data_IF_992326034227
#
_entry.id   IF_992326034227
#
_cell.length_a   1.000
_cell.length_b   1.000
_cell.length_c   1.000
_cell.angle_alpha   90.00
_cell.angle_beta   90.00
_cell.angle_gamma   90.00
#
_symmetry.space_group_name_H-M   'P 1'
#
loop_
_entity.id
_entity.type
_entity.pdbx_description
1 polymer ?
#
# COMPACT_ATOMS: atom_id res chain seq x y z
N UNK A 1 10.91 9.64 4.37
CA UNK A 1 11.42 9.20 5.25
C UNK A 1 10.97 10.55 6.38
N UNK A 2 11.49 11.30 6.46
CA UNK A 2 11.14 12.44 7.35
C UNK A 2 10.10 12.85 7.83
N UNK A 3 8.96 13.25 7.26
CA UNK A 3 8.06 13.73 6.87
C UNK A 3 6.26 11.91 7.90
N UNK A 4 7.06 10.86 7.33
CA UNK A 4 6.57 9.78 8.01
C UNK A 4 7.07 9.54 9.21
N UNK A 5 8.36 9.77 9.41
CA UNK A 5 8.89 9.56 11.13
C UNK A 5 8.15 11.23 12.02
N UNK A 6 8.02 12.28 11.90
CA UNK A 6 7.22 13.25 12.40
C UNK A 6 5.83 12.86 12.51
N UNK A 7 5.37 11.89 11.36
CA UNK A 7 3.03 12.24 12.03
C UNK A 7 3.46 10.47 12.73
N UNK A 8 4.31 9.43 12.82
CA UNK A 8 4.45 8.47 13.72
C UNK A 8 5.02 8.64 15.09
N UNK A 9 5.30 9.72 15.11
CA UNK A 9 6.27 10.73 16.36
C UNK A 9 4.80 10.90 17.42
N UNK A 10 5.54 10.55 18.56
CA UNK A 10 3.95 11.68 19.82
C UNK A 10 4.00 13.13 19.63
N UNK A 11 5.31 13.69 18.87
CA UNK A 11 4.71 15.20 19.09
C UNK A 11 3.26 15.09 17.94
N UNK A 12 2.52 14.21 17.39
CA UNK A 12 1.13 14.63 16.80
C UNK A 12 0.26 14.77 18.21
N UNK A 13 0.68 14.13 19.26
CA UNK A 13 0.18 13.86 20.63
C UNK A 13 0.17 15.34 21.66
N UNK A 14 1.10 16.35 20.84
CA UNK A 14 1.71 17.28 21.72
C UNK A 14 2.75 16.84 22.96
N UNK A 15 3.62 15.14 23.05
CA UNK A 15 4.33 14.97 23.31
C UNK A 15 5.37 15.65 22.87
N UNK A 16 6.53 15.70 23.82
CA UNK A 16 8.08 15.75 23.65
C UNK A 16 9.10 15.05 22.59
N UNK A 17 9.33 15.16 21.60
CA UNK A 17 10.36 14.16 21.08
C UNK A 17 11.56 14.50 21.22
N UNK A 18 12.32 13.36 21.70
CA UNK A 18 14.08 13.32 21.09
C UNK A 18 14.13 13.04 19.70
N UNK A 19 14.86 13.85 18.65
CA UNK A 19 14.90 13.64 17.56
C UNK A 19 16.03 12.66 17.30
N UNK A 20 15.80 11.54 16.77
CA UNK A 20 17.11 10.07 16.73
C UNK A 20 16.81 10.26 14.96
N UNK A 21 17.92 10.23 14.14
CA UNK A 21 18.77 10.03 13.10
C UNK A 21 17.90 8.30 12.82
N UNK A 22 18.49 7.13 13.58
CA UNK A 22 18.34 6.21 13.60
C UNK A 22 17.00 5.79 13.35
N UNK A 23 15.90 6.84 13.93
CA UNK A 23 14.33 6.10 14.23
C UNK A 23 13.51 6.23 12.49
N UNK A 24 14.35 7.49 11.70
CA UNK A 24 14.48 7.31 10.45
C UNK A 24 14.88 6.96 9.55
N UNK A 25 16.10 6.49 9.77
CA UNK A 25 16.53 4.56 9.47
C UNK A 25 15.74 3.94 9.62
N UNK A 26 14.50 4.08 10.52
CA UNK A 26 14.31 2.37 10.70
C UNK A 26 12.97 2.54 9.92
N UNK A 27 12.44 3.72 9.76
CA UNK A 27 11.24 3.80 8.84
C UNK A 27 11.90 3.62 7.36
N UNK A 28 12.55 4.12 7.65
CA UNK A 28 13.16 2.84 5.62
C UNK A 28 13.29 1.50 5.58
N UNK A 29 13.62 1.16 6.42
CA UNK A 29 13.92 -0.20 6.35
C UNK A 29 12.74 -1.00 6.80
N UNK A 30 11.54 -0.15 7.59
CA UNK A 30 10.14 -1.04 7.67
C UNK A 30 9.36 -0.60 7.22
N UNK A 31 9.18 0.54 5.79
CA UNK A 31 7.99 0.94 5.56
C UNK A 31 8.27 0.86 4.26
N UNK A 32 9.30 1.76 4.18
CA UNK A 32 10.06 2.23 2.65
C UNK A 32 10.40 0.83 1.66
N UNK A 33 11.14 0.25 2.53
CA UNK A 33 11.49 -0.72 1.93
C UNK A 33 10.73 -1.95 1.29
N UNK A 34 10.12 -2.42 2.29
CA UNK A 34 8.90 -3.32 2.08
C UNK A 34 7.93 -3.20 0.81
N UNK A 35 7.90 -1.62 0.86
CA UNK A 35 6.79 -1.16 -0.17
C UNK A 35 7.28 -1.27 -1.63
N UNK A 36 8.43 -0.71 -1.53
CA UNK A 36 9.45 -0.86 -2.53
C UNK A 36 9.47 -2.35 -3.52
N UNK A 37 9.57 -3.43 -2.54
CA UNK A 37 9.51 -4.55 -2.92
C UNK A 37 8.19 -5.09 -3.36
N UNK A 38 7.38 -4.89 -2.45
CA UNK A 38 6.00 -5.36 -3.25
C UNK A 38 5.50 -4.41 -5.28
N UNK A 39 6.32 -2.99 -4.83
CA UNK A 39 5.89 -2.21 -6.47
C UNK A 39 6.75 -3.63 -7.30
N UNK A 40 8.03 -3.42 -6.83
CA UNK A 40 8.84 -4.09 -7.88
C UNK A 40 8.01 -5.37 -8.11
N UNK A 41 7.93 -6.00 -7.55
CA UNK A 41 7.33 -7.57 -7.88
C UNK A 41 5.83 -6.97 -8.83
N UNK A 42 5.32 -6.30 -8.73
CA UNK A 42 4.39 -5.86 -9.50
C UNK A 42 4.98 -5.54 -10.48
N UNK A 43 5.77 -4.67 -10.77
CA UNK A 43 6.22 -4.54 -11.96
C UNK A 43 6.85 -5.51 -12.96
N UNK A 44 7.39 -6.69 -12.33
CA UNK A 44 7.86 -7.54 -12.84
C UNK A 44 7.38 -8.60 -13.11
N UNK A 45 6.07 -8.79 -12.03
CA UNK A 45 4.85 -9.87 -12.78
C UNK A 45 4.18 -9.06 -13.84
N UNK A 46 3.92 -8.18 -14.16
CA UNK A 46 3.69 -7.33 -15.32
C UNK A 46 4.48 -7.49 -16.73
N UNK A 47 5.76 -7.47 -16.43
CA UNK A 47 6.81 -7.57 -17.66
C UNK A 47 6.63 -8.76 -18.03
N UNK A 48 6.72 -9.83 -17.33
CA UNK A 48 6.85 -11.36 -16.96
C UNK A 48 5.71 -12.07 -18.14
N UNK A 49 4.47 -11.02 -18.13
CA UNK A 49 2.88 -11.26 -18.50
C UNK A 49 3.08 -10.68 -19.57
N UNK A 50 3.82 -9.71 -20.00
CA UNK A 50 4.10 -9.19 -21.55
C UNK A 50 4.96 -10.48 -22.21
N UNK A 51 6.09 -10.55 -21.94
CA UNK A 51 7.03 -11.42 -22.40
C UNK A 51 6.50 -13.09 -22.58
N UNK A 52 5.45 -13.79 -21.55
CA UNK A 52 5.44 -14.95 -21.69
C UNK A 52 3.46 -14.93 -22.42
N UNK A 53 2.80 -14.14 -22.17
CA UNK A 53 1.31 -14.49 -22.94
C UNK A 53 1.35 -13.55 -24.19
N UNK A 54 2.43 -12.50 -24.36
CA UNK A 54 1.64 -11.47 -25.07
C UNK A 54 0.72 -10.20 -24.95
N UNK A 55 0.57 -10.08 -23.96
CA UNK A 55 -0.58 -9.20 -23.23
C UNK A 55 0.08 -8.02 -22.61
N UNK A 56 -0.91 -6.83 -22.94
CA UNK A 56 -0.14 -5.82 -21.46
C UNK A 56 -0.82 -5.52 -21.19
N UNK A 57 -0.38 -5.57 -19.40
CA UNK A 57 -1.51 -5.37 -18.62
C UNK A 57 -1.79 -3.79 -18.70
N UNK A 58 -3.01 -3.75 -18.24
CA UNK A 58 -4.18 -2.70 -18.54
C UNK A 58 -4.79 -2.55 -17.41
N UNK A 59 -4.76 -1.50 -16.27
CA UNK A 59 -5.99 -1.76 -15.37
C UNK A 59 -7.38 -1.81 -15.80
N UNK A 60 -7.95 -2.15 -15.86
CA UNK A 60 -10.06 -1.95 -15.89
C UNK A 60 -10.47 -2.56 -14.97
N UNK A 61 -10.89 -1.35 -14.66
CA UNK A 61 -12.10 -1.36 -13.30
C UNK A 61 -13.22 -2.16 -13.36
N UNK A 62 -13.56 -2.26 -14.38
CA UNK A 62 -15.16 -3.44 -15.04
C UNK A 62 -14.95 -4.76 -14.24
N UNK A 63 -13.20 -5.35 -15.21
CA UNK A 63 -12.84 -6.21 -14.66
C UNK A 63 -12.75 -7.13 -13.60
N UNK A 64 -12.35 -6.03 -12.78
CA UNK A 64 -11.84 -6.07 -11.43
C UNK A 64 -13.33 -6.36 -10.39
N UNK A 65 -13.99 -5.46 -11.13
CA UNK A 65 -15.84 -5.87 -10.08
C UNK A 65 -16.17 -6.72 -10.63
N UNK A 66 -15.85 -7.30 -11.97
CA UNK A 66 -16.76 -8.21 -12.47
C UNK A 66 -15.94 -10.38 -11.93
N UNK A 67 -14.54 -9.93 -11.32
CA UNK A 67 -14.24 -10.75 -10.83
C UNK A 67 -14.22 -11.03 -9.48
N UNK A 68 -14.98 -9.76 -8.46
CA UNK A 68 -15.00 -10.02 -7.55
C UNK A 68 -16.39 -10.52 -7.22
N UNK A 69 -17.68 -9.85 -7.97
CA UNK A 69 -19.06 -10.96 -8.18
C UNK A 69 -18.99 -12.30 -8.66
N UNK A 70 -17.70 -12.70 -9.18
CA UNK A 70 -17.97 -13.74 -9.23
C UNK A 70 -16.85 -15.28 -8.50
N UNK A 71 -16.64 -14.45 -6.90
CA UNK A 71 -15.66 -14.66 -6.01
C UNK A 71 -14.55 -15.87 -6.85
N UNK A 72 -13.82 -15.11 -7.93
CA UNK A 72 -12.89 -15.98 -8.44
C UNK A 72 -11.47 -16.05 -6.94
N UNK A 73 -11.37 -15.43 -6.62
CA UNK A 73 -10.24 -15.22 -5.67
C UNK A 73 -10.55 -13.94 -4.40
N UNK A 74 -10.76 -15.27 -3.41
CA UNK A 74 -11.34 -15.06 -1.69
C UNK A 74 -10.19 -13.86 -1.05
N UNK A 75 -8.78 -13.72 -1.44
CA UNK A 75 -7.69 -12.80 -1.12
C UNK A 75 -8.12 -11.53 -1.56
N UNK A 76 -8.26 -11.65 -2.71
CA UNK A 76 -8.20 -10.32 -3.60
C UNK A 76 -9.85 -9.55 -2.91
N UNK A 77 -10.77 -10.35 -2.90
CA UNK A 77 -11.61 -9.57 -2.84
C UNK A 77 -11.84 -9.31 -1.03
N UNK A 78 -11.19 -9.45 -0.14
CA UNK A 78 -10.36 -9.80 0.76
C UNK A 78 -9.51 -8.50 0.76
N UNK A 79 -8.80 -8.21 0.38
CA UNK A 79 -7.51 -6.61 0.25
C UNK A 79 -8.91 -5.66 -0.31
N UNK A 80 -9.16 -6.33 -1.13
CA UNK A 80 -10.32 -4.61 -1.52
C UNK A 80 -11.05 -3.94 -0.10
N UNK A 81 -11.79 -5.41 0.23
CA UNK A 81 -12.48 -4.99 1.24
C UNK A 81 -12.00 -4.08 2.55
N UNK A 82 -10.69 -4.51 2.79
CA UNK A 82 -9.89 -4.04 3.69
C UNK A 82 -9.57 -2.34 3.21
N UNK A 83 -9.32 -2.16 2.21
CA UNK A 83 -8.73 -1.24 1.92
C UNK A 83 -9.71 -0.01 1.58
N UNK A 84 -11.23 -0.22 1.40
CA UNK A 84 -12.35 0.46 1.57
C UNK A 84 -12.57 1.17 2.95
N UNK A 85 -12.55 -0.12 3.98
CA UNK A 85 -12.60 -0.02 5.54
C UNK A 85 -11.33 1.23 5.71
N UNK A 86 -10.53 1.28 5.46
CA UNK A 86 -9.38 1.75 5.45
C UNK A 86 -9.56 3.37 5.07
N UNK A 87 -9.84 3.50 3.90
CA UNK A 87 -10.26 4.70 3.01
C UNK A 87 -11.57 5.46 4.37
N UNK A 88 -12.40 4.89 4.83
CA UNK A 88 -14.19 5.32 5.38
C UNK A 88 -13.08 5.64 6.97
N UNK A 89 -12.14 4.91 7.56
CA UNK A 89 -11.51 5.29 8.79
C UNK A 89 -10.82 5.78 8.81
N UNK A 90 -9.69 6.87 7.52
CA UNK A 90 -8.87 7.70 7.49
C UNK A 90 -10.27 9.36 6.93
N UNK A 91 -11.35 9.28 5.97
CA UNK A 91 -11.82 10.35 6.02
C UNK A 91 -12.56 10.56 7.34
N UNK A 92 -13.06 9.41 8.14
CA UNK A 92 -13.32 10.07 9.41
C UNK A 92 -12.81 10.12 10.16
N UNK A 93 -11.29 10.26 10.62
CA UNK A 93 -10.67 10.76 11.44
C UNK A 93 -9.74 12.01 11.17
N UNK A 94 -9.81 12.43 9.65
CA UNK A 94 -9.42 13.45 9.35
C UNK A 94 -11.10 14.66 8.79
N UNK A 95 -11.86 14.38 8.97
CA UNK A 95 -13.07 15.01 9.48
C UNK A 95 -13.35 15.87 10.57
#
# INVERSE_FOLDING_TARGET
ALRLYLITSPVVRGESLKFKKEGVRDILKDVFLPWYTALRLLIQSCDQLKVNKKVNFIYDEKRLYSSISSNSNVMDTWIVSYTQTLLDFVRKEME
#
